data_IF_786400113915
#
_entry.id   IF_786400113915
#
_cell.length_a   1.000
_cell.length_b   1.000
_cell.length_c   1.000
_cell.angle_alpha   90.00
_cell.angle_beta   90.00
_cell.angle_gamma   90.00
#
_symmetry.space_group_name_H-M   'P 1'
#
loop_
_entity.id
_entity.type
_entity.pdbx_description
1 polymer ?
#
# COMPACT_ATOMS: atom_id res chain seq x y z
N UNK A 1 3.07 25.68 7.57
CA UNK A 1 3.13 26.52 7.91
C UNK A 1 1.37 26.71 7.99
N UNK A 2 1.10 28.33 8.84
CA UNK A 2 -0.32 28.20 9.32
C UNK A 2 -1.06 29.55 8.46
N UNK A 3 -1.15 29.05 7.20
CA UNK A 3 -1.91 29.60 5.98
C UNK A 3 -3.26 29.37 6.22
N UNK A 4 -4.48 30.70 6.50
CA UNK A 4 -5.86 30.57 6.79
C UNK A 4 -6.90 29.79 5.69
N UNK A 5 -6.01 29.51 4.37
CA UNK A 5 -6.01 29.04 2.80
C UNK A 5 -6.28 27.18 3.39
N UNK A 6 -5.18 26.99 4.05
CA UNK A 6 -5.29 25.53 5.15
C UNK A 6 -6.61 24.59 5.32
N UNK A 7 -7.24 25.63 5.83
CA UNK A 7 -8.68 25.36 6.74
C UNK A 7 -9.79 24.99 5.64
N UNK A 8 -9.74 25.41 4.51
CA UNK A 8 -10.34 24.91 3.51
C UNK A 8 -10.19 23.03 3.10
N UNK A 9 -8.64 23.43 3.24
CA UNK A 9 -7.68 21.30 3.32
C UNK A 9 -8.85 21.07 4.58
N UNK A 10 -8.87 21.07 5.53
CA UNK A 10 -9.24 20.20 6.31
C UNK A 10 -10.80 20.10 6.68
N UNK A 11 -11.83 20.93 5.42
CA UNK A 11 -13.13 20.51 5.47
C UNK A 11 -13.11 18.90 4.58
N UNK A 12 -12.29 19.60 3.45
CA UNK A 12 -12.35 18.40 2.51
C UNK A 12 -11.65 16.82 2.87
N UNK A 13 -10.81 17.08 3.77
CA UNK A 13 -10.30 15.97 4.29
C UNK A 13 -11.31 15.32 5.72
N UNK A 14 -11.61 15.72 5.70
CA UNK A 14 -13.00 15.93 7.04
C UNK A 14 -14.25 14.95 6.41
N UNK A 15 -14.55 15.26 4.93
CA UNK A 15 -15.44 14.38 4.06
C UNK A 15 -14.89 13.25 3.51
N UNK A 16 -14.01 13.43 3.62
CA UNK A 16 -12.76 12.03 3.14
C UNK A 16 -13.24 11.27 4.53
N UNK A 17 -12.88 11.54 6.09
CA UNK A 17 -13.27 10.93 6.96
C UNK A 17 -14.21 10.88 6.95
N UNK A 18 -15.37 10.87 6.63
CA UNK A 18 -16.96 11.10 6.97
C UNK A 18 -16.91 9.73 6.33
N UNK A 19 -16.55 9.70 4.95
CA UNK A 19 -16.80 8.84 3.98
C UNK A 19 -16.11 7.01 4.42
N UNK A 20 -15.22 7.37 4.40
CA UNK A 20 -14.37 6.04 5.53
C UNK A 20 -15.02 6.04 6.94
N UNK A 21 -15.89 6.52 7.85
CA UNK A 21 -16.47 6.54 9.01
C UNK A 21 -17.94 5.86 8.52
N UNK A 22 -18.50 6.28 7.85
CA UNK A 22 -19.92 6.31 7.99
C UNK A 22 -20.45 5.28 6.59
N UNK A 23 -19.68 5.07 6.12
CA UNK A 23 -20.10 4.68 4.90
C UNK A 23 -21.61 4.14 4.74
N UNK A 24 -22.61 5.13 4.61
CA UNK A 24 -24.16 5.02 5.05
C UNK A 24 -24.71 4.04 4.35
N UNK A 25 -24.20 3.87 3.25
CA UNK A 25 -25.26 2.99 1.94
C UNK A 25 -24.48 2.00 1.30
N UNK A 26 -23.48 1.54 1.93
CA UNK A 26 -23.14 -0.03 2.31
C UNK A 26 -23.48 -0.79 2.99
N UNK A 27 -23.74 -1.96 2.27
CA UNK A 27 -23.80 -3.07 3.53
C UNK A 27 -22.85 -4.40 3.30
N UNK A 28 -22.16 -4.08 4.51
CA UNK A 28 -20.84 -5.08 4.89
C UNK A 28 -20.49 -5.47 5.74
N UNK A 29 -20.32 -7.19 6.29
CA UNK A 29 -19.95 -7.56 7.62
C UNK A 29 -18.70 -7.28 7.38
N UNK A 30 -18.18 -7.45 8.94
CA UNK A 30 -17.12 -6.37 9.45
C UNK A 30 -16.34 -7.61 10.30
N UNK A 31 -14.80 -7.66 10.52
CA UNK A 31 -14.57 -8.95 11.29
C UNK A 31 -13.19 -7.28 12.01
N UNK A 32 -13.79 -7.38 13.02
CA UNK A 32 -12.39 -6.38 14.27
C UNK A 32 -11.39 -6.86 14.66
N UNK A 33 -9.94 -6.46 13.80
CA UNK A 33 -9.04 -7.26 14.32
C UNK A 33 -8.20 -6.95 15.69
N UNK A 34 -7.85 -5.56 15.83
CA UNK A 34 -7.41 -4.90 17.25
C UNK A 34 -8.76 -3.63 17.03
N UNK A 35 -9.08 -3.21 18.04
CA UNK A 35 -10.22 -2.30 18.98
C UNK A 35 -9.37 -1.46 20.05
N UNK A 36 -8.80 -0.62 19.79
CA UNK A 36 -7.71 0.52 20.38
C UNK A 36 -6.63 -0.30 20.96
N UNK A 37 -6.13 -0.97 20.09
CA UNK A 37 -4.63 -1.55 21.01
C UNK A 37 -3.65 -1.19 21.18
N UNK A 38 -3.36 -1.21 22.42
CA UNK A 38 -1.57 -0.40 22.71
C UNK A 38 -0.73 -1.31 21.59
N UNK A 39 -0.33 -0.56 20.61
CA UNK A 39 1.24 -0.69 19.85
C UNK A 39 1.66 0.07 20.22
N UNK A 40 3.15 -0.65 20.71
CA UNK A 40 4.16 -0.43 21.08
C UNK A 40 5.58 -1.22 20.71
N UNK A 41 6.89 -0.95 20.89
CA UNK A 41 7.77 -1.58 21.25
C UNK A 41 9.23 -1.11 19.96
N UNK A 42 10.22 -1.94 19.88
CA UNK A 42 11.52 -0.95 19.52
C UNK A 42 11.23 -0.98 18.04
N UNK A 43 12.52 -0.82 16.96
CA UNK A 43 12.76 -0.35 15.87
C UNK A 43 11.97 -1.92 14.71
N UNK A 44 11.07 -1.36 14.13
CA UNK A 44 10.07 -1.79 13.34
C UNK A 44 9.65 -3.36 14.17
N UNK A 45 8.76 -2.72 14.93
CA UNK A 45 8.17 -3.45 15.74
C UNK A 45 6.96 -4.35 15.03
N UNK A 46 6.31 -5.22 15.55
CA UNK A 46 4.88 -5.64 15.18
C UNK A 46 4.12 -6.35 15.85
N UNK A 47 2.57 -6.34 15.46
CA UNK A 47 1.62 -6.76 16.58
C UNK A 47 0.72 -7.86 15.55
N UNK A 48 0.43 -8.99 16.43
CA UNK A 48 -0.44 -10.09 15.65
C UNK A 48 -1.39 -10.41 16.09
N UNK A 49 -2.54 -10.96 15.68
CA UNK A 49 -3.97 -11.32 16.05
C UNK A 49 -4.31 -12.44 14.86
N UNK A 50 -4.62 -13.64 15.69
CA UNK A 50 -5.14 -14.49 14.73
C UNK A 50 -6.76 -14.39 14.98
N UNK A 51 -7.28 -14.24 13.81
CA UNK A 51 -9.10 -14.11 13.30
C UNK A 51 -9.65 -15.39 12.19
N UNK A 52 -10.86 -15.43 12.58
CA UNK A 52 -11.19 -16.38 11.63
C UNK A 52 -12.45 -15.90 10.26
N UNK A 53 -11.48 -15.88 9.25
CA UNK A 53 -12.26 -15.20 8.31
C UNK A 53 -13.57 -15.93 7.59
N UNK A 54 -14.46 -15.50 7.03
CA UNK A 54 -15.56 -16.26 5.86
C UNK A 54 -15.22 -17.13 5.27
N UNK A 55 -15.86 -18.22 5.09
CA UNK A 55 -15.92 -19.31 4.18
C UNK A 55 -15.81 -19.04 2.91
N UNK A 56 -15.25 -20.14 2.29
CA UNK A 56 -15.10 -20.04 0.98
C UNK A 56 -16.38 -19.68 -0.07
N UNK A 57 -17.28 -20.29 0.53
CA UNK A 57 -18.52 -19.70 -0.20
C UNK A 57 -18.98 -18.57 0.23
N UNK A 58 -18.66 -17.99 1.33
CA UNK A 58 -18.97 -16.52 1.85
C UNK A 58 -18.43 -15.65 1.20
N UNK A 59 -17.06 -16.27 0.78
CA UNK A 59 -16.08 -14.98 0.11
C UNK A 59 -16.51 -14.79 -1.52
N UNK A 60 -17.36 -15.62 -1.89
CA UNK A 60 -17.88 -16.24 -3.71
C UNK A 60 -18.79 -14.93 -3.25
N UNK A 61 -19.80 -14.36 -2.30
CA UNK A 61 -20.67 -13.61 -2.05
C UNK A 61 -19.96 -11.95 -2.03
N UNK A 62 -18.93 -11.33 -2.17
CA UNK A 62 -18.71 -10.05 -1.08
C UNK A 62 -18.03 -9.74 -2.63
N UNK A 63 -18.75 -8.04 -2.78
CA UNK A 63 -17.94 -7.00 -4.10
C UNK A 63 -16.82 -7.05 -3.31
N UNK A 64 -16.60 -6.32 -2.31
CA UNK A 64 -15.51 -5.60 -2.07
C UNK A 64 -14.86 -6.10 -0.35
N UNK A 65 -14.11 -5.89 -0.26
CA UNK A 65 -12.93 -5.77 0.86
C UNK A 65 -12.12 -5.07 1.19
N UNK A 66 -12.49 -4.17 2.28
CA UNK A 66 -11.91 -2.80 2.54
C UNK A 66 -10.88 -2.69 3.57
N UNK A 67 -9.74 -2.54 4.16
CA UNK A 67 -9.37 -2.10 5.49
C UNK A 67 -9.49 -1.01 6.27
N UNK A 68 -10.27 -0.79 7.50
CA UNK A 68 -10.11 0.46 8.05
C UNK A 68 -8.83 0.39 9.00
N UNK A 69 -8.40 1.41 8.99
CA UNK A 69 -7.65 1.78 9.92
C UNK A 69 -7.40 3.03 10.35
N UNK A 70 -7.51 2.88 11.89
CA UNK A 70 -7.60 4.01 12.67
C UNK A 70 -5.91 3.85 13.37
N UNK A 71 -4.70 4.80 13.16
CA UNK A 71 -4.09 4.77 13.92
C UNK A 71 -3.51 5.65 14.70
N UNK A 72 -4.05 5.37 16.01
CA UNK A 72 -4.20 6.58 17.12
C UNK A 72 -2.96 6.71 17.39
N UNK A 73 -3.02 7.77 18.29
CA UNK A 73 -1.52 8.29 19.43
C UNK A 73 -1.95 7.98 21.12
N UNK A 74 -1.57 7.38 21.81
CA UNK A 74 -1.75 7.63 22.60
C UNK A 74 -1.57 8.63 23.83
N UNK A 75 -2.71 9.35 25.20
CA UNK A 75 -1.82 10.11 25.67
C UNK A 75 -1.37 9.18 27.16
N UNK A 76 -0.87 9.87 27.80
CA UNK A 76 -0.83 9.37 29.60
C UNK A 76 -2.05 8.88 29.82
N UNK A 77 -3.03 8.69 29.76
CA UNK A 77 -4.56 7.99 29.98
C UNK A 77 -4.66 7.32 29.17
N UNK A 78 -4.25 7.03 27.74
CA UNK A 78 -4.38 6.23 26.60
C UNK A 78 -5.80 6.10 25.78
N UNK A 79 -6.04 8.03 26.04
CA UNK A 79 -6.91 8.79 24.76
C UNK A 79 -5.87 8.73 23.53
N UNK A 80 -7.09 9.33 22.60
CA UNK A 80 -6.36 9.43 21.75
C UNK A 80 -6.03 11.19 21.42
N UNK A 81 -4.88 11.24 21.41
CA UNK A 81 -4.07 13.05 21.34
C UNK A 81 -2.61 12.72 20.12
N UNK A 82 -2.90 13.80 19.51
CA UNK A 82 -1.71 14.05 18.75
C UNK A 82 -0.33 14.51 19.30
N UNK A 83 -0.57 15.04 20.29
CA UNK A 83 0.47 15.41 21.14
C UNK A 83 1.44 14.30 21.72
N UNK A 84 0.70 12.33 21.64
CA UNK A 84 1.52 11.08 21.73
C UNK A 84 2.16 10.77 20.05
N UNK A 85 1.92 11.21 19.24
CA UNK A 85 2.01 11.36 17.77
C UNK A 85 4.00 10.86 17.76
N UNK A 86 3.99 10.16 16.51
CA UNK A 86 5.81 10.06 16.39
C UNK A 86 5.66 11.31 15.25
N UNK A 87 6.84 12.07 15.16
CA UNK A 87 7.66 13.46 14.31
C UNK A 87 7.97 12.56 13.35
N UNK A 88 7.52 11.74 12.99
CA UNK A 88 8.03 11.53 11.34
C UNK A 88 7.47 10.00 10.60
N UNK A 89 6.71 10.37 9.73
CA UNK A 89 6.31 9.22 8.42
C UNK A 89 7.21 8.44 8.54
N UNK A 90 6.56 7.04 9.00
CA UNK A 90 6.37 5.74 8.86
C UNK A 90 6.08 4.64 7.84
N UNK A 91 6.54 3.82 6.97
CA UNK A 91 5.94 2.83 6.55
C UNK A 91 5.46 1.53 7.42
N UNK A 92 4.14 1.34 7.03
CA UNK A 92 3.44 0.85 8.02
C UNK A 92 2.79 -0.66 6.70
N UNK A 93 2.62 -1.60 7.52
CA UNK A 93 2.34 -2.46 6.51
C UNK A 93 1.30 -3.76 7.53
N UNK A 94 0.42 -4.22 6.38
CA UNK A 94 -0.59 -5.26 6.82
C UNK A 94 -0.19 -6.28 6.31
N UNK A 95 0.04 -8.02 6.92
CA UNK A 95 0.11 -8.86 6.47
C UNK A 95 -1.29 -9.78 7.10
N UNK A 96 -1.16 -10.54 6.10
CA UNK A 96 -1.95 -11.84 5.99
C UNK A 96 -0.95 -13.28 6.25
N UNK A 97 -1.14 -14.00 7.34
CA UNK A 97 -0.06 -15.11 7.62
C UNK A 97 -0.94 -16.26 7.57
N UNK A 98 -0.39 -17.57 7.80
CA UNK A 98 -0.79 -18.69 8.18
C UNK A 98 -0.89 -18.64 9.57
N UNK A 99 -1.58 -19.79 9.91
CA UNK A 99 -2.23 -19.23 11.52
C UNK A 99 -0.72 -19.23 12.56
N UNK A 100 0.88 -20.26 12.03
CA UNK A 100 1.89 -20.52 12.60
C UNK A 100 2.19 -18.83 12.69
N UNK A 101 2.30 -18.30 11.49
CA UNK A 101 3.02 -16.85 11.57
C UNK A 101 4.15 -17.29 10.04
N UNK A 102 3.79 -18.30 9.54
CA UNK A 102 4.37 -18.64 8.28
C UNK A 102 3.80 -18.30 7.06
N UNK A 103 4.52 -17.62 5.72
CA UNK A 103 3.38 -17.05 4.49
C UNK A 103 2.72 -16.37 4.39
N UNK A 104 3.33 -15.02 4.81
CA UNK A 104 2.60 -13.24 5.04
C UNK A 104 3.29 -13.12 3.89
N UNK A 105 1.80 -12.37 3.27
CA UNK A 105 1.60 -11.42 2.02
C UNK A 105 0.94 -10.19 2.02
N UNK A 106 1.89 -9.11 1.80
CA UNK A 106 1.43 -8.18 2.47
C UNK A 106 -0.02 -7.85 1.69
N UNK A 107 -1.07 -7.14 2.63
CA UNK A 107 -1.85 -7.07 1.73
C UNK A 107 -2.57 -5.65 2.09
N UNK A 108 -2.21 -4.58 2.55
CA UNK A 108 -2.07 -3.25 2.73
C UNK A 108 -0.91 -2.51 3.34
N UNK A 109 -0.93 -0.99 2.65
CA UNK A 109 0.00 -0.45 2.92
C UNK A 109 -0.29 0.85 3.10
N UNK A 110 0.69 1.56 4.81
CA UNK A 110 0.13 3.42 4.82
C UNK A 110 1.41 3.53 4.91
N UNK A 111 1.23 5.40 4.77
CA UNK A 111 2.25 6.09 5.57
C UNK A 111 2.28 6.77 6.62
N UNK A 112 2.61 6.67 8.14
CA UNK A 112 1.84 7.74 8.87
C UNK A 112 2.20 9.14 8.51
N UNK A 113 1.26 9.87 8.67
CA UNK A 113 1.36 11.11 9.41
C UNK A 113 2.60 11.81 9.95
N UNK A 114 3.00 12.96 9.78
CA UNK A 114 3.86 14.19 11.05
C UNK A 114 3.05 13.84 12.24
N UNK A 115 3.03 13.99 13.26
CA UNK A 115 2.38 14.21 14.50
C UNK A 115 1.19 14.45 14.29
N UNK A 116 0.18 13.64 13.79
CA UNK A 116 -1.07 13.93 13.45
C UNK A 116 -1.62 11.95 13.37
N UNK A 117 -2.98 11.86 13.60
CA UNK A 117 -3.84 10.74 13.44
C UNK A 117 -4.51 10.06 12.43
N UNK A 118 -4.04 9.33 11.42
CA UNK A 118 -4.92 8.69 10.46
C UNK A 118 -5.65 8.07 10.74
N UNK A 119 -7.22 8.05 9.59
CA UNK A 119 -8.16 7.47 9.41
C UNK A 119 -8.25 7.16 8.05
N UNK A 120 -7.95 5.78 7.99
CA UNK A 120 -8.14 5.39 6.29
C UNK A 120 -9.18 4.37 6.11
N UNK A 121 -9.66 4.35 4.98
CA UNK A 121 -10.67 3.12 4.87
C UNK A 121 -10.21 2.49 3.06
N UNK A 122 -9.61 1.62 2.94
CA UNK A 122 -8.30 0.94 1.98
C UNK A 122 -8.91 -0.13 1.30
N UNK A 123 -9.33 0.38 -0.46
CA UNK A 123 -9.90 -0.77 -0.85
C UNK A 123 -8.73 -1.92 -1.11
N UNK A 124 -9.18 -3.08 -0.73
CA UNK A 124 -7.96 -4.22 -0.69
C UNK A 124 -8.62 -5.74 -1.44
N UNK A 125 -9.47 -5.25 -2.16
CA UNK A 125 -10.32 -6.13 -2.64
C UNK A 125 -9.98 -7.90 -3.21
N UNK A 126 -9.26 -7.32 -4.37
CA UNK A 126 -7.93 -8.39 -4.77
C UNK A 126 -7.56 -9.36 -3.67
N UNK A 127 -7.13 -9.19 -2.67
CA UNK A 127 -6.64 -10.02 -1.36
C UNK A 127 -7.81 -10.70 -1.02
N UNK A 128 -8.91 -10.97 -1.41
CA UNK A 128 -9.79 -11.86 -0.92
C UNK A 128 -9.17 -12.98 -1.66
N UNK A 129 -8.09 -13.10 -2.58
CA UNK A 129 -7.81 -14.75 -3.12
C UNK A 129 -6.78 -15.07 -1.94
N UNK A 130 -6.06 -14.29 -1.23
CA UNK A 130 -4.96 -14.64 -0.30
C UNK A 130 -6.02 -15.09 0.76
N UNK A 131 -7.20 -14.91 1.37
CA UNK A 131 -7.74 -14.83 2.52
C UNK A 131 -8.33 -16.61 2.11
N UNK A 132 -8.40 -17.20 1.00
CA UNK A 132 -9.08 -18.35 0.35
C UNK A 132 -8.42 -19.23 1.13
N UNK A 133 -9.09 -20.98 1.69
CA UNK A 133 -10.43 -20.68 1.44
C UNK A 133 -11.25 -20.35 3.10
N UNK A 134 -10.92 -19.45 3.32
CA UNK A 134 -11.13 -18.72 4.51
C UNK A 134 -10.56 -19.65 5.81
N UNK A 135 -11.43 -19.33 6.62
CA UNK A 135 -11.14 -19.91 8.38
C UNK A 135 -9.97 -18.76 9.02
N UNK A 136 -9.04 -19.82 9.79
CA UNK A 136 -8.50 -19.24 11.32
C UNK A 136 -7.40 -18.64 10.54
N UNK A 137 -6.63 -17.53 10.59
CA UNK A 137 -5.18 -16.67 10.16
C UNK A 137 -4.93 -15.78 10.89
N UNK A 138 -3.89 -15.64 10.60
CA UNK A 138 -2.76 -14.51 11.34
C UNK A 138 -2.75 -12.95 10.35
N UNK A 139 -3.19 -12.44 11.29
CA UNK A 139 -3.45 -10.68 10.79
C UNK A 139 -2.07 -10.28 11.79
N UNK A 140 -1.46 -9.59 10.35
CA UNK A 140 0.42 -8.99 11.55
C UNK A 140 0.26 -7.74 10.78
N UNK A 141 0.34 -6.59 12.09
CA UNK A 141 0.72 -5.58 11.39
C UNK A 141 2.04 -5.20 12.06
N UNK A 142 2.49 -4.28 11.43
CA UNK A 142 4.17 -3.94 11.40
C UNK A 142 3.98 -2.28 10.70
N UNK A 143 4.81 -1.31 11.97
CA UNK A 143 5.20 -0.22 11.36
C UNK A 143 6.76 -0.05 11.61
N UNK A 144 7.75 0.75 10.94
CA UNK A 144 9.03 1.38 11.28
C UNK A 144 8.86 2.38 12.44
N UNK A 145 10.47 2.66 12.74
CA UNK A 145 10.59 3.59 13.49
C UNK A 145 9.88 2.71 15.37
N UNK A 146 10.14 3.65 16.24
CA UNK A 146 9.31 3.39 17.55
C UNK A 146 7.91 3.45 17.92
N UNK A 147 7.05 2.72 17.50
CA UNK A 147 5.50 2.98 17.53
C UNK A 147 4.86 3.36 18.89
N UNK A 148 4.43 4.42 19.11
CA UNK A 148 3.57 4.29 20.43
C UNK A 148 2.23 4.99 19.76
N UNK A 149 1.07 3.72 19.53
CA UNK A 149 0.04 3.86 18.49
C UNK A 149 -1.12 3.21 19.72
N UNK A 150 -2.27 3.59 19.22
CA UNK A 150 -3.44 3.29 19.73
C UNK A 150 -4.32 2.37 18.29
N UNK A 151 -4.12 1.07 17.65
CA UNK A 151 -4.90 0.75 16.74
C UNK A 151 -6.09 0.30 16.35
N UNK A 152 -6.97 0.38 15.82
CA UNK A 152 -8.17 0.37 15.44
C UNK A 152 -8.03 -0.17 14.18
N UNK A 153 -8.27 -1.44 13.96
CA UNK A 153 -8.16 -2.45 12.59
C UNK A 153 -9.58 -3.06 12.40
N UNK A 154 -10.02 -2.88 11.40
CA UNK A 154 -11.38 -3.90 11.02
C UNK A 154 -11.17 -3.77 9.43
N UNK A 155 -11.53 -4.98 9.19
CA UNK A 155 -12.12 -5.76 7.89
C UNK A 155 -13.48 -5.25 7.04
N UNK A 156 -13.64 -4.89 6.35
CA UNK A 156 -15.11 -4.56 5.44
C UNK A 156 -15.11 -5.40 4.65
N UNK A 157 -15.97 -6.14 4.28
CA UNK A 157 -16.36 -7.74 2.87
C UNK A 157 -18.14 -6.67 2.77
N UNK A 158 -18.05 -6.24 1.74
CA UNK A 158 -18.89 -5.75 1.08
C UNK A 158 -19.64 -6.32 0.59
N UNK A 159 -21.07 -6.21 0.17
CA UNK A 159 -22.14 -6.68 -0.74
C UNK A 159 -21.97 -5.50 -1.56
N UNK A 160 -22.61 -5.79 -2.78
CA UNK A 160 -23.73 -5.08 -4.12
C UNK A 160 -24.92 -6.04 -4.05
N UNK A 161 -25.66 -5.07 -4.68
CA UNK A 161 -27.40 -5.62 -5.03
C UNK A 161 -27.36 -6.89 -6.13
N UNK A 162 -26.38 -6.39 -7.10
CA UNK A 162 -26.01 -6.95 -8.27
C UNK A 162 -24.47 -8.32 -7.89
N UNK A 163 -24.54 -8.65 -7.04
CA UNK A 163 -23.51 -9.51 -6.61
C UNK A 163 -21.99 -9.39 -6.87
N UNK A 164 -20.99 -9.79 -6.96
CA UNK A 164 -20.00 -9.69 -7.38
C UNK A 164 -19.77 -9.95 -8.79
N UNK A 165 -19.06 -9.40 -9.97
CA UNK A 165 -19.20 -9.21 -10.70
C UNK A 165 -18.14 -10.59 -11.54
N UNK A 166 -16.90 -10.28 -10.38
CA UNK A 166 -16.21 -11.84 -10.76
C UNK A 166 -15.47 -11.77 -9.29
N UNK A 167 -15.21 -13.14 -8.41
CA UNK A 167 -14.61 -12.60 -7.33
C UNK A 167 -13.24 -13.15 -7.67
N UNK A 168 -12.10 -12.34 -6.65
CA UNK A 168 -11.01 -12.88 -6.77
C UNK A 168 -10.79 -14.63 -6.18
N UNK A 169 -9.92 -15.77 -7.14
CA UNK A 169 -9.85 -16.52 -6.22
C UNK A 169 -8.57 -17.38 -5.97
N UNK A 170 -7.67 -16.79 -6.93
CA UNK A 170 -6.34 -17.60 -6.75
C UNK A 170 -5.15 -16.15 -7.02
N UNK A 171 -4.24 -16.58 -6.02
CA UNK A 171 -3.20 -15.22 -6.32
C UNK A 171 -1.67 -16.08 -6.02
N UNK A 172 -0.99 -15.32 -6.99
CA UNK A 172 0.44 -16.13 -6.93
C UNK A 172 1.53 -14.93 -6.89
N UNK A 173 2.16 -15.06 -5.95
CA UNK A 173 3.50 -13.98 -5.31
C UNK A 173 4.32 -13.82 -6.35
N UNK A 174 4.65 -12.32 -6.82
CA UNK A 174 5.94 -11.97 -7.46
C UNK A 174 7.27 -11.06 -6.74
N UNK A 175 7.23 -10.44 -6.97
CA UNK A 175 8.50 -9.88 -6.22
C UNK A 175 7.98 -9.13 -5.11
N UNK A 176 9.01 -9.22 -3.93
CA UNK A 176 9.08 -8.79 -2.92
C UNK A 176 10.08 -7.77 -2.33
N UNK A 177 10.02 -7.44 -1.14
CA UNK A 177 10.72 -6.78 0.02
C UNK A 177 11.36 -5.46 -0.49
N UNK A 178 11.68 -4.65 -0.14
CA UNK A 178 13.13 -3.48 -0.25
C UNK A 178 14.23 -3.91 -0.20
N UNK A 179 14.33 -3.01 -1.73
CA UNK A 179 15.84 -3.00 -2.19
C UNK A 179 16.08 -1.72 -2.51
N UNK A 180 17.66 -1.47 -2.38
CA UNK A 180 18.26 -0.37 -2.60
C UNK A 180 18.22 0.00 -4.43
N UNK A 181 17.39 1.50 -4.68
CA UNK A 181 17.45 1.62 -5.63
C UNK A 181 18.65 2.23 -6.79
N UNK A 182 19.64 1.20 -7.09
CA UNK A 182 20.72 1.43 -7.53
C UNK A 182 21.06 0.93 -8.62
N UNK A 183 22.24 1.32 -9.49
CA UNK A 183 22.67 0.29 -11.10
C UNK A 183 22.49 -0.80 -11.31
N UNK A 184 22.26 -1.95 -10.17
CA UNK A 184 21.91 -3.26 -9.99
C UNK A 184 21.18 -3.38 -9.49
N UNK A 185 19.80 -2.32 -9.77
CA UNK A 185 18.16 -3.09 -9.12
C UNK A 185 18.05 -4.21 -9.65
N UNK A 186 17.74 -3.75 -11.43
CA UNK A 186 16.73 -5.18 -12.05
C UNK A 186 17.75 -6.23 -11.87
N UNK A 187 19.05 -6.69 -11.32
CA UNK A 187 19.81 -7.77 -11.14
C UNK A 187 19.13 -8.46 -9.61
N UNK A 188 18.26 -8.21 -9.15
CA UNK A 188 17.69 -8.40 -7.77
C UNK A 188 16.20 -8.34 -8.18
N UNK A 189 15.77 -8.51 -9.26
CA UNK A 189 14.17 -8.62 -10.16
C UNK A 189 14.68 -9.41 -10.99
N UNK A 190 14.82 -10.98 -10.63
CA UNK A 190 14.89 -11.98 -11.75
C UNK A 190 13.42 -11.75 -12.28
N UNK A 191 13.13 -12.29 -13.55
CA UNK A 191 12.07 -12.79 -14.03
C UNK A 191 11.19 -13.76 -13.22
N UNK A 192 9.85 -13.81 -13.29
CA UNK A 192 8.99 -14.57 -12.49
C UNK A 192 7.92 -15.09 -13.49
N UNK A 193 8.19 -16.46 -13.53
CA UNK A 193 7.08 -17.45 -14.15
C UNK A 193 5.95 -17.83 -12.95
N UNK A 194 4.73 -17.77 -13.52
CA UNK A 194 3.56 -17.46 -13.21
C UNK A 194 2.19 -18.33 -13.85
N UNK A 195 1.79 -19.56 -13.28
CA UNK A 195 0.89 -19.89 -13.72
C UNK A 195 -0.84 -19.52 -14.02
N UNK A 196 -1.47 -19.88 -15.30
CA UNK A 196 -2.77 -19.02 -14.82
C UNK A 196 -3.82 -20.71 -15.59
N UNK A 197 -4.76 -20.58 -14.41
CA UNK A 197 -5.29 -21.86 -14.49
C UNK A 197 -6.52 -21.82 -15.87
N UNK A 198 -7.11 -22.61 -16.40
CA UNK A 198 -7.96 -23.17 -17.28
C UNK A 198 -9.16 -22.25 -17.48
N UNK A 199 -9.88 -22.02 -16.56
CA UNK A 199 -10.99 -21.44 -15.47
C UNK A 199 -10.61 -19.93 -15.52
N UNK A 200 -9.68 -19.47 -15.43
CA UNK A 200 -9.86 -17.88 -15.64
C UNK A 200 -10.42 -17.23 -16.33
N UNK A 201 -11.19 -16.16 -16.00
CA UNK A 201 -11.82 -15.46 -16.72
C UNK A 201 -11.13 -13.85 -16.49
N UNK A 202 -10.45 -13.34 -15.57
CA UNK A 202 -9.84 -12.25 -15.63
C UNK A 202 -8.24 -12.39 -14.54
N UNK A 203 -7.14 -12.19 -15.39
CA UNK A 203 -5.99 -12.29 -14.60
C UNK A 203 -5.69 -10.67 -14.46
N UNK A 204 -5.04 -9.92 -13.23
CA UNK A 204 -4.70 -8.57 -12.84
C UNK A 204 -3.08 -9.01 -12.39
N UNK A 205 -2.54 -7.98 -12.40
CA UNK A 205 -1.13 -7.59 -11.67
C UNK A 205 -1.54 -6.54 -10.66
N UNK A 206 -1.15 -6.92 -9.59
CA UNK A 206 -1.42 -6.10 -8.57
C UNK A 206 -0.36 -6.05 -7.35
N UNK A 207 0.29 -4.67 -7.57
CA UNK A 207 1.40 -3.95 -6.64
C UNK A 207 1.31 -2.47 -5.92
N UNK A 208 1.79 -2.86 -4.49
CA UNK A 208 2.73 -1.88 -3.69
C UNK A 208 3.78 -1.27 -4.23
N UNK A 209 4.28 0.00 -4.87
CA UNK A 209 5.26 0.76 -4.83
C UNK A 209 5.91 1.52 -4.16
N UNK A 210 6.70 2.20 -3.65
CA UNK A 210 6.80 3.19 -2.66
C UNK A 210 8.38 3.81 -2.74
N UNK A 211 8.53 4.77 -3.17
CA UNK A 211 10.36 5.30 -3.20
C UNK A 211 10.12 5.85 -1.96
N UNK A 212 12.09 5.52 -1.11
CA UNK A 212 12.23 5.48 0.12
C UNK A 212 13.56 6.07 -0.18
N UNK A 213 14.11 7.02 1.01
CA UNK A 213 15.46 7.50 0.82
C UNK A 213 15.84 8.76 -0.30
N UNK A 214 16.68 9.91 0.44
CA UNK A 214 16.90 11.12 -0.11
C UNK A 214 18.32 10.70 -0.55
N UNK A 215 19.01 9.85 -0.11
CA UNK A 215 20.74 9.59 -0.21
C UNK A 215 21.46 11.12 0.23
N UNK A 216 22.51 11.38 -0.71
CA UNK A 216 23.48 12.79 -0.83
C UNK A 216 22.88 13.62 -1.88
N UNK A 217 23.61 14.67 -1.94
CA UNK A 217 23.40 15.31 -2.96
C UNK A 217 23.94 14.92 -4.72
N UNK A 218 24.50 13.40 -4.38
CA UNK A 218 24.94 12.70 -5.40
C UNK A 218 23.54 11.79 -6.04
N UNK A 219 22.51 11.32 -5.18
CA UNK A 219 21.53 9.99 -5.23
C UNK A 219 20.16 10.85 -5.72
N UNK A 220 20.13 12.35 -6.15
CA UNK A 220 19.41 13.20 -7.04
C UNK A 220 18.15 13.12 -5.90
N UNK A 221 18.28 13.09 -4.55
CA UNK A 221 16.84 12.78 -3.68
C UNK A 221 16.33 11.45 -3.89
N UNK A 222 16.35 10.86 -4.94
CA UNK A 222 16.08 9.31 -5.05
C UNK A 222 15.93 8.80 -3.55
N UNK A 223 14.65 7.59 -3.13
CA UNK A 223 13.98 7.37 -4.14
C UNK A 223 12.78 8.28 -3.83
N UNK A 224 12.72 8.44 -2.47
CA UNK A 224 11.62 9.39 -1.90
C UNK A 224 11.19 11.05 -2.78
N UNK A 225 12.18 11.71 -3.36
CA UNK A 225 11.78 12.63 -3.86
C UNK A 225 12.15 12.86 -5.89
N UNK A 226 12.73 11.78 -6.48
CA UNK A 226 12.86 11.67 -7.62
C UNK A 226 11.47 10.42 -8.20
N UNK A 227 11.48 10.77 -9.36
CA UNK A 227 10.49 10.19 -10.37
C UNK A 227 10.93 9.11 -10.48
N UNK A 228 10.81 7.63 -10.36
CA UNK A 228 11.22 6.27 -10.30
C UNK A 228 10.29 5.90 -11.47
N UNK A 229 10.60 5.08 -12.76
CA UNK A 229 9.68 4.73 -13.55
C UNK A 229 9.69 2.80 -13.55
N UNK A 230 8.58 2.41 -13.26
CA UNK A 230 8.31 0.53 -13.03
C UNK A 230 8.04 0.08 -14.34
N UNK A 231 8.60 -0.83 -15.00
CA UNK A 231 7.97 -0.93 -16.11
C UNK A 231 7.91 -2.48 -16.24
N UNK A 232 6.82 -3.30 -16.80
CA UNK A 232 7.08 -4.50 -16.56
C UNK A 232 6.68 -4.92 -17.97
N UNK A 233 7.06 -6.12 -18.38
CA UNK A 233 6.74 -7.00 -19.89
C UNK A 233 6.04 -7.95 -19.60
N UNK A 234 5.01 -8.72 -20.42
CA UNK A 234 4.61 -10.06 -20.21
C UNK A 234 5.01 -10.56 -21.12
N UNK A 235 5.35 -11.89 -21.19
CA UNK A 235 5.96 -13.41 -22.64
C UNK A 235 6.93 -12.44 -23.26
N UNK A 236 7.99 -12.08 -23.00
CA UNK A 236 9.06 -11.33 -23.80
C UNK A 236 8.66 -10.25 -24.05
N UNK A 237 7.90 -9.31 -23.56
CA UNK A 237 7.18 -7.89 -24.59
C UNK A 237 5.94 -8.19 -25.48
N UNK A 238 5.43 -9.43 -25.29
CA UNK A 238 3.96 -9.10 -26.06
C UNK A 238 2.96 -8.04 -25.13
N UNK A 239 3.17 -8.09 -24.01
CA UNK A 239 2.67 -6.94 -23.25
C UNK A 239 3.77 -6.26 -22.43
N UNK A 240 3.52 -4.60 -22.37
CA UNK A 240 4.37 -4.19 -21.83
C UNK A 240 3.59 -2.63 -21.25
N UNK A 241 3.72 -2.18 -19.50
CA UNK A 241 3.36 -1.56 -19.13
C UNK A 241 3.88 -1.24 -18.15
N UNK A 242 3.06 0.17 -17.41
CA UNK A 242 4.26 1.09 -16.65
C UNK A 242 3.34 1.84 -15.70
N UNK A 243 4.23 2.19 -14.37
CA UNK A 243 3.77 3.20 -13.43
C UNK A 243 4.90 3.57 -13.27
N UNK A 244 5.02 5.13 -12.80
CA UNK A 244 5.80 6.24 -12.51
C UNK A 244 5.36 7.39 -11.22
N UNK A 245 6.02 8.09 -11.12
CA UNK A 245 5.47 9.53 -9.87
C UNK A 245 6.59 10.62 -10.33
N UNK A 246 6.05 11.50 -11.27
CA UNK A 246 6.34 12.51 -11.98
C UNK A 246 5.88 13.37 -10.65
N UNK A 247 5.40 13.62 -9.94
CA UNK A 247 4.83 14.41 -8.55
C UNK A 247 6.30 14.41 -7.97
N UNK A 248 7.36 13.14 -7.73
CA UNK A 248 8.22 13.52 -6.73
C UNK A 248 9.25 14.16 -7.09
N UNK A 249 9.47 15.07 -5.43
CA UNK A 249 9.85 16.34 -5.99
C UNK A 249 9.20 17.66 -6.30
N UNK A 250 7.80 17.29 -6.54
CA UNK A 250 7.25 18.57 -6.26
C UNK A 250 7.25 19.34 -5.09
N UNK A 251 6.83 20.69 -5.32
CA UNK A 251 7.12 21.29 -4.14
C UNK A 251 5.62 21.81 -3.04
N UNK A 252 4.31 21.50 -4.04
CA UNK A 252 3.06 21.24 -2.94
C UNK A 252 2.30 20.39 -3.62
N UNK A 253 2.79 19.07 -4.18
CA UNK A 253 1.80 18.28 -4.87
C UNK A 253 0.62 17.45 -3.68
N UNK A 254 1.11 17.20 -2.12
CA UNK A 254 0.84 16.68 -0.98
C UNK A 254 -0.24 17.38 -0.79
N UNK A 255 -0.14 19.34 -0.74
CA UNK A 255 -0.99 20.11 -0.42
C UNK A 255 -2.10 20.50 -1.32
N UNK A 256 -2.26 19.88 -2.22
CA UNK A 256 -3.02 19.85 -3.59
C UNK A 256 -4.66 19.19 -3.34
N UNK A 257 -5.75 20.28 -3.49
CA UNK A 257 -7.23 19.87 -3.09
C UNK A 257 -7.51 18.24 -3.52
N UNK A 258 -6.81 17.77 -4.62
CA UNK A 258 -7.36 16.47 -5.61
C UNK A 258 -6.41 15.65 -4.59
N UNK A 259 -5.28 16.35 -4.22
CA UNK A 259 -4.41 15.15 -3.48
C UNK A 259 -5.00 14.70 -1.90
N UNK A 260 -5.45 15.91 -1.51
CA UNK A 260 -6.01 15.72 -0.20
C UNK A 260 -7.27 14.99 -0.33
N UNK A 261 -8.43 14.88 -1.06
CA UNK A 261 -9.17 14.30 -1.21
C UNK A 261 -9.21 12.76 -1.11
N UNK A 262 -8.10 12.53 -1.63
CA UNK A 262 -7.26 11.06 -1.32
C UNK A 262 -6.53 10.52 -0.43
N UNK A 263 -6.84 11.23 0.91
CA UNK A 263 -7.08 10.88 2.73
C UNK A 263 -5.38 11.77 3.04
N UNK A 264 -4.96 12.15 2.24
CA UNK A 264 -3.84 13.12 2.83
C UNK A 264 -4.21 14.11 3.86
N UNK A 265 -3.69 14.23 5.39
CA UNK A 265 -4.19 14.59 6.17
C UNK A 265 -3.64 15.91 6.13
N UNK A 266 -3.99 17.07 5.65
CA UNK A 266 -3.99 18.55 5.67
C UNK A 266 -2.99 19.15 6.88
N UNK A 267 -2.64 20.05 7.31
CA UNK A 267 -1.46 20.83 8.29
C UNK A 267 -1.08 19.97 9.15
N UNK A 268 0.07 18.94 8.62
CA UNK A 268 0.97 18.30 9.60
C UNK A 268 2.26 19.15 9.86
N UNK A 269 3.35 18.72 10.59
CA UNK A 269 4.48 19.05 10.35
C UNK A 269 5.31 18.55 9.55
N UNK A 270 6.66 18.44 9.88
CA UNK A 270 7.39 18.06 8.59
C UNK A 270 7.30 18.36 7.39
N UNK A 271 7.97 17.93 6.51
CA UNK A 271 7.84 18.03 4.94
C UNK A 271 6.47 17.82 4.44
N UNK A 272 5.87 17.76 4.73
CA UNK A 272 4.02 16.63 4.15
C UNK A 272 4.06 17.10 3.10
N UNK A 273 3.95 18.74 2.44
CA UNK A 273 3.19 19.18 1.62
C UNK A 273 3.92 18.53 0.28
N UNK A 274 5.72 18.09 -0.06
CA UNK A 274 6.01 17.78 -0.83
C UNK A 274 5.54 15.81 -1.82
N UNK A 275 5.94 16.57 -3.19
CA UNK A 275 5.05 14.92 -4.01
C UNK A 275 6.37 14.01 -3.69
N UNK A 276 6.01 12.51 -3.29
CA UNK A 276 6.88 11.40 -2.77
C UNK A 276 6.80 10.40 -4.23
N UNK A 277 7.39 9.89 -4.08
CA UNK A 277 7.24 8.61 -5.29
C UNK A 277 6.13 7.68 -4.60
N UNK A 278 5.17 7.87 -4.95
CA UNK A 278 3.89 7.36 -4.93
C UNK A 278 2.98 6.85 -3.52
N UNK A 279 3.42 8.15 -2.65
CA UNK A 279 2.56 8.62 -1.36
C UNK A 279 2.95 9.85 -0.97
N UNK A 280 1.88 10.48 -0.28
CA UNK A 280 2.07 11.09 0.73
C UNK A 280 2.17 10.94 2.40
N UNK A 281 2.78 11.71 3.08
CA UNK A 281 2.62 11.56 4.40
C UNK A 281 1.09 11.19 4.83
N UNK A 282 0.62 10.37 5.86
CA UNK A 282 -0.71 10.00 6.31
C UNK A 282 -1.72 9.63 5.28
N UNK A 283 -0.91 9.11 4.09
CA UNK A 283 -1.96 8.95 2.90
C UNK A 283 -1.79 6.92 3.24
N UNK A 284 -2.98 6.52 2.85
CA UNK A 284 -2.70 5.44 2.89
C UNK A 284 -1.91 4.59 1.24
N UNK A 285 -1.90 3.97 0.76
CA UNK A 285 -0.97 3.47 -0.34
C UNK A 285 -2.02 2.55 -1.41
N UNK A 286 -2.56 3.08 -2.37
CA UNK A 286 -4.03 2.67 -2.98
C UNK A 286 -2.47 1.29 -4.31
N UNK A 287 -2.78 0.61 -4.22
CA UNK A 287 -2.37 -0.89 -5.37
C UNK A 287 -2.50 -0.50 -6.65
N UNK A 288 -1.30 -0.46 -7.56
CA UNK A 288 -1.48 -0.12 -8.93
C UNK A 288 -2.09 -1.22 -9.22
N UNK A 289 -2.92 -1.46 -10.01
CA UNK A 289 -4.04 -2.99 -10.77
C UNK A 289 -3.14 -2.89 -12.32
N UNK A 290 -3.47 -3.80 -12.70
CA UNK A 290 -3.30 -3.66 -14.47
C UNK A 290 -4.15 -4.78 -14.91
N UNK A 291 -5.08 -5.14 -15.55
CA UNK A 291 -5.42 -6.21 -16.33
C UNK A 291 -4.65 -6.68 -17.22
N UNK A 292 -4.30 -8.01 -17.39
CA UNK A 292 -3.36 -8.39 -18.20
C UNK A 292 -4.16 -9.35 -19.05
N UNK A 293 -5.59 -10.01 -18.70
CA UNK A 293 -6.03 -11.11 -19.20
C UNK A 293 -5.63 -11.50 -20.65
N UNK A 294 -5.74 -10.16 -21.54
CA UNK A 294 -5.67 -10.22 -22.68
C UNK A 294 -4.05 -10.94 -23.35
N UNK A 295 -3.42 -11.03 -22.34
CA UNK A 295 -2.02 -11.10 -22.91
C UNK A 295 -0.71 -12.26 -22.13
N UNK A 296 -1.91 -12.81 -21.44
CA UNK A 296 -1.48 -14.05 -20.17
C UNK A 296 -1.97 -15.37 -21.22
N UNK A 297 -1.57 -16.57 -21.69
CA UNK A 297 -1.57 -17.73 -21.96
C UNK A 297 -2.73 -18.51 -20.37
N UNK A 298 -3.72 -18.47 -21.20
CA UNK A 298 -4.79 -19.04 -20.13
C UNK A 298 -4.66 -20.80 -20.04
N UNK A 299 -4.23 -21.22 -19.42
CA UNK A 299 -4.45 -22.93 -19.28
C UNK A 299 -2.54 -23.06 -19.00
N UNK A 300 -1.79 -22.58 -18.99
CA UNK A 300 -0.33 -22.38 -19.32
C UNK A 300 0.74 -21.44 -18.66
N UNK A 301 1.72 -21.82 -18.10
CA UNK A 301 2.46 -20.90 -17.85
C UNK A 301 3.32 -19.81 -18.57
N UNK A 302 3.69 -18.20 -18.10
CA UNK A 302 3.46 -17.16 -18.56
C UNK A 302 4.64 -16.87 -17.48
N UNK A 303 5.45 -15.72 -17.91
CA UNK A 303 6.92 -15.06 -17.50
C UNK A 303 6.71 -13.88 -17.49
N UNK A 304 7.42 -12.78 -16.38
CA UNK A 304 7.09 -11.40 -16.25
C UNK A 304 8.07 -10.93 -15.79
N UNK A 305 8.78 -10.14 -16.69
CA UNK A 305 9.84 -9.39 -16.64
C UNK A 305 9.74 -7.99 -15.60
N UNK A 306 10.94 -7.15 -15.15
CA UNK A 306 10.07 -6.47 -14.08
C UNK A 306 11.46 -5.07 -14.29
N UNK A 307 11.88 -3.96 -14.57
CA UNK A 307 12.88 -3.30 -14.59
C UNK A 307 12.15 -1.84 -14.16
N UNK A 308 13.16 -1.12 -13.57
CA UNK A 308 13.13 0.50 -13.19
C UNK A 308 14.08 1.53 -13.60
N UNK A 309 13.85 2.49 -13.96
CA UNK A 309 15.10 3.41 -13.77
C UNK A 309 14.35 4.77 -13.01
N UNK A 310 15.18 5.56 -12.61
CA UNK A 310 14.93 7.35 -12.64
C UNK A 310 14.97 7.81 -14.06
N UNK A 311 14.09 8.48 -13.97
CA UNK A 311 13.14 9.49 -15.01
C UNK A 311 14.40 10.88 -14.98
N UNK A 312 14.75 11.46 -15.73
CA UNK A 312 15.62 12.52 -16.05
C UNK A 312 15.25 13.46 -17.03
N UNK A 313 14.17 14.38 -17.02
CA UNK A 313 13.76 14.65 -18.41
C UNK A 313 12.64 13.81 -18.84
N UNK A 314 12.62 13.60 -19.93
CA UNK A 314 11.74 12.36 -20.91
C UNK A 314 12.75 11.23 -20.95
N UNK A 315 13.74 11.32 -20.16
CA UNK A 315 14.56 9.71 -20.53
C UNK A 315 15.06 8.95 -19.05
N UNK A 316 14.74 7.81 -19.23
CA UNK A 316 14.97 6.51 -18.42
C UNK A 316 16.31 6.29 -18.08
N UNK A 317 17.21 6.83 -16.94
CA UNK A 317 18.26 6.83 -16.45
C UNK A 317 18.70 5.66 -15.50
N UNK A 318 19.48 5.42 -15.95
CA UNK A 318 20.29 4.06 -14.18
C UNK A 318 20.09 4.96 -13.42
N UNK A 319 19.32 3.95 -12.14
CA UNK A 319 19.46 4.54 -10.78
C UNK A 319 20.46 4.94 -10.31
N UNK A 320 20.77 5.60 -8.71
CA UNK A 320 21.98 6.57 -8.61
C UNK A 320 22.71 5.74 -7.94
N UNK A 321 24.52 5.87 -7.70
CA UNK A 321 25.05 5.18 -6.74
C UNK A 321 25.06 6.04 -5.80
N UNK A 322 24.79 5.01 -4.41
CA UNK A 322 24.64 5.13 -3.28
C UNK A 322 26.07 5.38 -2.26
N UNK A 323 27.06 6.43 -1.63
CA UNK A 323 27.94 6.38 -1.63
C UNK A 323 28.28 6.13 -0.25
N UNK A 324 26.93 5.62 0.75
CA UNK A 324 26.43 5.25 2.17
C UNK A 324 26.72 6.73 3.15
N UNK A 325 26.17 7.69 2.48
CA UNK A 325 26.14 9.13 2.96
C UNK A 325 24.57 9.55 3.09
N UNK A 326 23.65 9.57 4.29
CA UNK A 326 22.58 9.29 4.33
C UNK A 326 21.77 8.61 4.25
N UNK A 327 20.23 8.31 3.91
CA UNK A 327 19.81 7.40 3.90
C UNK A 327 19.55 6.41 2.33
N UNK A 328 20.18 5.54 1.81
CA UNK A 328 20.12 5.29 0.58
C UNK A 328 18.99 5.06 0.06
N UNK A 329 18.63 5.50 -1.53
CA UNK A 329 17.61 5.56 -1.86
C UNK A 329 16.99 3.72 -1.97
N UNK A 330 16.06 3.59 -1.80
CA UNK A 330 15.15 2.21 -1.79
C UNK A 330 13.83 2.04 -2.46
N UNK A 331 13.78 1.10 -2.92
CA UNK A 331 12.18 1.05 -3.40
C UNK A 331 11.58 -0.30 -2.32
N UNK A 332 10.43 0.06 -1.85
CA UNK A 332 9.82 -0.97 -0.97
C UNK A 332 8.66 -1.31 -2.59
N UNK A 333 8.62 -2.91 -2.16
CA UNK A 333 7.50 -3.42 -3.33
C UNK A 333 7.36 -4.70 -3.05
N UNK A 334 5.62 -5.31 -3.17
CA UNK A 334 5.15 -6.59 -3.11
C UNK A 334 4.37 -6.52 -4.51
N UNK A 335 4.23 -7.68 -4.73
CA UNK A 335 3.61 -7.35 -6.54
C UNK A 335 3.09 -9.39 -6.19
N UNK A 336 1.79 -9.21 -7.39
CA UNK A 336 0.62 -10.15 -7.00
C UNK A 336 -0.14 -10.52 -8.43
N UNK A 337 0.50 -11.61 -8.92
CA UNK A 337 -0.99 -11.51 -10.03
C UNK A 337 -2.31 -12.17 -9.16
N UNK A 338 -3.54 -11.76 -9.93
CA UNK A 338 -4.59 -12.25 -9.14
C UNK A 338 -5.54 -12.74 -9.60
N UNK A 339 -6.32 -13.54 -9.51
CA UNK A 339 -6.90 -14.73 -10.72
C UNK A 339 -8.46 -15.11 -10.42
N UNK A 340 -9.46 -14.28 -11.24
CA UNK A 340 -10.82 -14.45 -11.57
C UNK A 340 -11.27 -15.26 -12.16
N UNK A 341 -12.21 -16.10 -11.40
CA UNK A 341 -13.19 -17.38 -12.17
C UNK A 341 -14.65 -17.11 -11.21
#
# INVERSE_FOLDING_TARGET
GTHMSYLAHETLFYNYVWDALFDPDSNYDEITVFDKEIYSGGWASSIAQVVEFPSNEELDQYSAMKVELLRGCPDADGNYNDDGCDDYDRIAHMYLCDEDGSNCYEIARWITPFDRQPHHLTDITPFISVIRPGGTRLIKFQESGWPNSLLTLKIRFYTSEDGPEESPQEFRPMWNGTVQFNPSYNENRPPTIFDVPENATRVEFVTYITGHGWGSAGCYNCAEFCNSKHIFSVNGGTYEFDTSYPEAGDGDYCMELETIVQGVIPNQYGTWGFGRAGWCPGMDVTPFITDITEYVEIGDDNIMDYEACRISGNDCVTPPVCQGDGYCPEIAMSSYIIIRY
#
